data_IF_830421973599
#
_entry.id   IF_830421973599
#
_cell.length_a   1.000
_cell.length_b   1.000
_cell.length_c   1.000
_cell.angle_alpha   90.00
_cell.angle_beta   90.00
_cell.angle_gamma   90.00
#
_symmetry.space_group_name_H-M   'P 1'
#
loop_
_entity.id
_entity.type
_entity.pdbx_description
1 polymer ?
#
# COMPACT_ATOMS: atom_id res chain seq x y z
N UNK A 1 27.92 5.83 -32.31
CA UNK A 1 26.74 6.13 -32.92
C UNK A 1 25.18 5.41 -32.54
N UNK A 2 25.41 3.66 -33.25
CA UNK A 2 25.19 2.56 -32.86
C UNK A 2 24.09 2.70 -31.66
N UNK A 3 25.42 2.16 -30.50
CA UNK A 3 24.94 2.27 -29.01
C UNK A 3 24.05 3.10 -28.64
N UNK A 4 24.32 4.61 -28.84
CA UNK A 4 22.46 5.68 -28.42
C UNK A 4 21.40 5.44 -29.32
N UNK A 5 21.62 4.72 -30.17
CA UNK A 5 20.42 4.35 -31.16
C UNK A 5 19.42 3.45 -30.64
N UNK A 6 20.45 1.99 -30.07
CA UNK A 6 20.02 1.05 -29.44
C UNK A 6 19.57 0.91 -27.83
N UNK A 7 20.12 2.17 -27.18
CA UNK A 7 19.77 2.57 -25.95
C UNK A 7 18.60 3.36 -25.79
N UNK A 8 18.06 4.12 -27.10
CA UNK A 8 16.96 5.31 -27.33
C UNK A 8 15.98 3.90 -27.65
N UNK A 9 15.61 3.09 -28.55
CA UNK A 9 15.35 1.93 -28.86
C UNK A 9 14.43 1.08 -27.26
N UNK A 10 15.85 0.58 -26.94
CA UNK A 10 15.25 0.29 -25.43
C UNK A 10 14.52 0.87 -24.58
N UNK A 11 14.70 1.99 -24.44
CA UNK A 11 14.10 3.17 -23.47
C UNK A 11 12.87 3.39 -24.34
N UNK A 12 12.28 3.67 -25.05
CA UNK A 12 11.12 3.64 -26.03
C UNK A 12 10.48 2.24 -25.94
N UNK A 13 10.97 1.63 -25.80
CA UNK A 13 9.92 0.06 -25.85
C UNK A 13 9.73 0.07 -24.39
N UNK A 14 10.65 -0.11 -23.16
CA UNK A 14 9.87 0.28 -21.96
C UNK A 14 9.46 1.15 -21.79
N UNK A 15 9.00 2.01 -22.43
CA UNK A 15 8.34 3.31 -22.29
C UNK A 15 6.83 2.73 -22.53
N UNK A 16 6.68 2.28 -24.13
CA UNK A 16 5.45 1.85 -24.41
C UNK A 16 5.17 0.14 -23.40
N UNK A 17 5.61 -0.13 -22.99
CA UNK A 17 5.45 -1.56 -22.08
C UNK A 17 4.92 -0.75 -20.88
N UNK A 18 5.63 -0.49 -20.06
CA UNK A 18 5.02 0.92 -19.52
C UNK A 18 3.23 1.42 -19.38
N UNK A 19 3.37 2.55 -20.62
CA UNK A 19 2.53 3.11 -21.00
C UNK A 19 1.05 1.59 -21.25
N UNK A 20 0.91 0.53 -22.11
CA UNK A 20 0.11 -0.20 -22.02
C UNK A 20 -0.37 -1.05 -20.82
N UNK A 21 0.61 -1.21 -20.11
CA UNK A 21 0.21 -1.54 -19.17
C UNK A 21 -0.56 -1.02 -17.88
N UNK A 22 -0.94 0.80 -18.29
CA UNK A 22 -1.56 1.32 -17.38
C UNK A 22 -2.94 1.33 -18.56
N UNK A 23 -3.26 0.76 -19.54
CA UNK A 23 -4.15 1.22 -20.15
C UNK A 23 -5.43 -0.47 -20.14
N UNK A 24 -4.47 -1.52 -19.50
CA UNK A 24 -5.51 -2.44 -19.30
C UNK A 24 -5.50 -2.63 -17.69
N UNK A 25 -7.14 -2.22 -17.73
CA UNK A 25 -7.53 -2.53 -16.53
C UNK A 25 -8.06 -3.88 -15.61
N UNK A 26 -7.46 -5.07 -16.71
CA UNK A 26 -7.28 -6.04 -15.44
C UNK A 26 -6.73 -5.95 -14.20
N UNK A 27 -7.43 -6.89 -13.16
CA UNK A 27 -6.78 -7.53 -12.31
C UNK A 27 -6.03 -8.56 -11.91
N UNK A 28 -4.76 -8.15 -11.17
CA UNK A 28 -3.55 -8.73 -10.54
C UNK A 28 -4.04 -9.40 -9.15
N UNK A 29 -3.74 -11.35 -9.37
CA UNK A 29 -3.76 -11.92 -8.13
C UNK A 29 -2.81 -12.50 -7.37
N UNK A 30 -2.39 -12.27 -5.85
CA UNK A 30 -1.20 -12.44 -5.95
C UNK A 30 -1.30 -12.81 -4.20
N UNK A 31 -0.88 -14.22 -3.62
CA UNK A 31 -0.73 -13.85 -2.32
C UNK A 31 0.61 -12.81 -1.91
N UNK A 32 -0.19 -12.40 -0.77
CA UNK A 32 0.99 -11.21 0.41
C UNK A 32 2.13 -11.79 0.65
N UNK A 33 3.31 -11.11 0.35
CA UNK A 33 4.44 -11.35 1.19
C UNK A 33 4.33 -10.72 2.49
N UNK A 34 3.13 -9.79 3.22
CA UNK A 34 3.41 -8.80 4.48
C UNK A 34 2.25 -9.55 5.09
N UNK A 35 1.40 -10.30 4.75
CA UNK A 35 0.22 -10.44 5.67
C UNK A 35 0.06 -12.12 5.73
N UNK A 36 -0.22 -12.82 6.98
CA UNK A 36 -0.74 -13.82 7.45
C UNK A 36 -1.96 -13.72 8.07
N UNK A 37 -3.10 -15.07 7.45
CA UNK A 37 -4.23 -15.08 8.90
C UNK A 37 -3.34 -15.63 10.15
N UNK A 38 -4.59 -15.72 11.10
CA UNK A 38 -4.12 -16.08 12.12
C UNK A 38 -3.70 -17.85 12.23
N UNK A 39 -4.00 -18.62 11.44
CA UNK A 39 -3.07 -19.68 11.09
C UNK A 39 -2.08 -19.61 10.22
N UNK A 40 -1.49 -18.91 10.33
CA UNK A 40 -0.09 -18.14 9.88
C UNK A 40 -0.18 -18.69 8.00
N UNK A 41 -1.35 -18.46 7.61
CA UNK A 41 -1.78 -19.11 6.07
C UNK A 41 -1.63 -17.83 5.18
N UNK A 42 -0.96 -17.59 3.81
CA UNK A 42 -0.90 -16.72 2.98
C UNK A 42 -2.44 -15.61 3.16
N UNK A 43 -2.69 -14.66 3.19
CA UNK A 43 -3.27 -13.84 2.58
C UNK A 43 -3.51 -13.64 1.08
N UNK A 44 -4.28 -14.02 0.70
CA UNK A 44 -4.44 -13.29 -1.29
C UNK A 44 -5.46 -12.24 -1.36
N UNK A 45 -4.44 -11.55 -2.73
CA UNK A 45 -4.85 -9.72 -2.77
C UNK A 45 -5.50 -9.74 -4.17
N UNK A 46 -6.48 -9.72 -4.65
CA UNK A 46 -6.84 -9.14 -6.08
C UNK A 46 -6.86 -7.60 -6.60
N UNK A 47 -5.89 -6.76 -6.80
CA UNK A 47 -5.98 -5.79 -6.79
C UNK A 47 -6.09 -5.19 -8.41
N UNK A 48 -7.09 -3.94 -8.18
CA UNK A 48 -7.22 -3.41 -9.60
C UNK A 48 -6.67 -2.07 -9.39
N UNK A 49 -6.30 -1.11 -10.62
CA UNK A 49 -5.28 0.31 -10.58
C UNK A 49 -6.60 0.91 -11.68
N UNK A 50 -7.63 1.91 -10.72
CA UNK A 50 -7.86 2.81 -11.62
C UNK A 50 -7.79 4.05 -12.24
N UNK A 51 -6.65 4.52 -13.46
CA UNK A 51 -6.12 6.15 -13.32
C UNK A 51 -7.13 6.84 -13.50
N UNK A 52 -7.05 8.32 -13.18
CA UNK A 52 -8.01 9.17 -13.20
C UNK A 52 -6.99 10.63 -13.40
N UNK A 53 -7.78 11.67 -13.90
CA UNK A 53 -6.80 13.19 -14.17
C UNK A 53 -6.75 13.86 -12.59
N UNK A 54 -7.87 13.53 -12.08
CA UNK A 54 -7.73 14.54 -10.73
C UNK A 54 -8.08 13.22 -9.65
N UNK A 55 -7.94 11.81 -9.65
CA UNK A 55 -8.18 10.88 -9.05
C UNK A 55 -7.33 9.71 -9.31
N UNK A 56 -7.02 8.97 -8.15
CA UNK A 56 -6.60 7.75 -8.63
C UNK A 56 -7.42 6.49 -7.56
N UNK A 57 -8.03 5.47 -8.19
CA UNK A 57 -8.42 4.54 -7.48
C UNK A 57 -7.37 3.52 -7.21
N UNK A 58 -7.15 2.55 -6.09
CA UNK A 58 -6.39 1.27 -6.10
C UNK A 58 -7.72 0.85 -5.40
N UNK A 59 -8.42 0.02 -6.27
CA UNK A 59 -9.41 -1.79 -5.53
C UNK A 59 -8.60 -2.72 -5.07
N UNK A 60 -9.25 -3.31 -4.07
CA UNK A 60 -8.56 -4.66 -3.66
C UNK A 60 -9.63 -5.69 -3.37
N UNK A 61 -9.65 -6.25 -3.49
CA UNK A 61 -10.47 -7.47 -2.77
C UNK A 61 -9.12 -8.72 -1.66
N UNK A 62 -9.41 -8.59 -0.45
CA UNK A 62 -8.26 -9.29 0.48
C UNK A 62 -8.94 -10.49 1.06
N UNK A 63 -8.50 -11.83 0.87
CA UNK A 63 -9.07 -13.09 1.52
C UNK A 63 -8.34 -13.52 2.41
N UNK A 64 -8.88 -13.80 3.81
CA UNK A 64 -7.81 -14.03 4.68
C UNK A 64 -8.03 -15.64 5.19
N UNK A 65 -9.12 -16.42 4.17
CA UNK A 65 -9.66 -17.75 4.53
C UNK A 65 -8.73 -18.48 3.10
N UNK A 66 -7.94 -17.76 2.38
CA UNK A 66 -7.71 -18.60 0.93
C UNK A 66 -8.17 -18.09 -0.07
N UNK A 67 -7.10 -18.71 -0.96
CA UNK A 67 -7.48 -18.19 -3.06
C UNK A 67 -8.77 -18.11 -3.27
N UNK A 68 -8.84 -19.40 -2.93
CA UNK A 68 -10.34 -20.59 -3.59
C UNK A 68 -11.71 -19.85 -2.84
N UNK A 69 -11.50 -19.16 -1.95
CA UNK A 69 -13.51 -19.34 -1.33
C UNK A 69 -13.90 -18.11 -2.03
N UNK A 70 -15.23 -18.63 -1.48
CA UNK A 70 -16.57 -17.17 -2.01
C UNK A 70 -16.11 -16.27 -2.40
N UNK A 71 -16.70 -15.46 -2.72
CA UNK A 71 -16.21 -13.55 -3.09
C UNK A 71 -16.57 -12.79 -2.32
N UNK A 72 -17.73 -13.54 -1.17
CA UNK A 72 -18.62 -13.11 0.04
C UNK A 72 -17.52 -13.06 1.21
N UNK A 73 -16.63 -13.79 1.54
CA UNK A 73 -15.21 -14.03 2.29
C UNK A 73 -14.27 -13.12 1.71
N UNK A 74 -14.16 -12.21 0.92
CA UNK A 74 -12.94 -11.55 0.35
C UNK A 74 -13.79 -9.96 0.53
N UNK A 75 -12.67 -9.34 1.50
CA UNK A 75 -12.88 -8.11 2.15
C UNK A 75 -12.63 -6.75 0.76
N UNK A 76 -13.71 -6.10 0.03
CA UNK A 76 -13.41 -5.27 -0.82
C UNK A 76 -13.17 -3.66 -0.01
N UNK A 77 -12.19 -2.85 -0.81
CA UNK A 77 -11.30 -2.20 -0.29
C UNK A 77 -10.90 -1.37 -1.52
N UNK A 78 -11.30 0.02 -1.27
CA UNK A 78 -10.36 1.20 -2.08
C UNK A 78 -9.86 2.28 -1.30
N UNK A 79 -8.85 2.07 -1.84
CA UNK A 79 -8.06 3.25 -1.57
C UNK A 79 -7.98 4.64 -2.70
N UNK A 80 -8.65 5.62 -2.04
CA UNK A 80 -8.72 7.04 -3.61
C UNK A 80 -8.08 8.07 -3.51
N UNK A 81 -6.81 8.21 -4.49
CA UNK A 81 -5.99 9.66 -4.08
C UNK A 81 -6.19 10.91 -4.59
N UNK A 82 -6.72 11.77 -3.91
CA UNK A 82 -6.79 13.13 -4.68
C UNK A 82 -5.89 13.25 -5.10
N UNK A 83 -6.09 13.75 -6.47
CA UNK A 83 -4.66 14.42 -6.89
C UNK A 83 -4.63 15.96 -7.52
N UNK A 84 -5.57 17.00 -6.85
CA UNK A 84 -5.90 18.09 -7.43
C UNK A 84 -5.32 19.00 -6.54
N UNK A 85 -4.92 18.55 -5.56
CA UNK A 85 -3.94 19.28 -4.44
C UNK A 85 -2.90 18.67 -3.74
N UNK A 86 -1.47 19.67 -3.95
CA UNK A 86 -0.55 18.68 -3.32
C UNK A 86 -0.01 19.61 -2.11
N UNK A 87 0.18 18.64 -1.07
CA UNK A 87 0.54 17.13 -0.98
C UNK A 87 -0.54 16.35 -1.16
N UNK A 88 -1.08 15.12 -2.12
CA UNK A 88 -1.98 14.46 -2.44
C UNK A 88 -2.57 13.98 -0.92
N UNK A 89 -4.15 14.18 -1.12
CA UNK A 89 -4.84 13.16 0.09
C UNK A 89 -5.19 11.87 -0.41
N UNK A 90 -5.51 10.91 0.82
CA UNK A 90 -6.27 9.58 0.15
C UNK A 90 -7.44 9.48 1.42
N UNK A 91 -8.54 9.00 0.61
CA UNK A 91 -9.43 8.33 1.07
C UNK A 91 -9.49 6.87 1.62
N UNK A 92 -10.51 6.21 2.37
CA UNK A 92 -10.27 4.67 2.08
C UNK A 92 -12.00 4.19 2.37
N UNK A 93 -12.46 3.24 1.63
CA UNK A 93 -13.47 2.68 1.16
C UNK A 93 -13.39 1.31 1.68
N UNK A 94 -14.52 0.53 2.55
CA UNK A 94 -14.70 -0.72 2.54
C UNK A 94 -15.93 -0.83 2.00
N UNK A 95 -15.83 -1.42 1.23
CA UNK A 95 -17.50 -1.86 0.29
C UNK A 95 -17.86 -3.25 0.24
N UNK A 96 -18.91 -3.37 0.00
CA UNK A 96 -19.54 -4.74 0.15
C UNK A 96 -19.13 -5.68 -1.00
N UNK A 97 -18.89 -7.15 -1.11
CA UNK A 97 -18.62 -7.56 -1.93
C UNK A 97 -18.86 -7.69 -3.18
N UNK A 98 -18.30 -8.00 -4.40
CA UNK A 98 -18.50 -7.79 -5.55
C UNK A 98 -17.15 -7.46 -6.53
N UNK A 99 -17.55 -7.45 -7.81
CA UNK A 99 -16.58 -7.11 -8.82
C UNK A 99 -15.22 -5.94 -8.17
N UNK A 100 -14.13 -6.07 -8.89
CA UNK A 100 -13.61 -4.48 -9.11
C UNK A 100 -13.58 -3.80 -9.87
N UNK A 101 -15.16 -2.86 -9.43
CA UNK A 101 -15.20 -1.87 -10.65
C UNK A 101 -15.43 -1.14 -9.60
N UNK A 102 -15.23 0.54 -10.32
CA UNK A 102 -15.04 1.67 -9.62
C UNK A 102 -16.54 2.24 -10.29
N UNK A 103 -17.19 3.02 -9.36
CA UNK A 103 -18.43 3.57 -9.90
C UNK A 103 -18.40 4.94 -8.71
N UNK A 104 -18.97 5.95 -9.99
CA UNK A 104 -18.96 7.51 -8.72
C UNK A 104 -19.50 7.26 -7.45
N UNK A 105 -20.74 6.61 -7.35
CA UNK A 105 -21.63 6.84 -6.31
C UNK A 105 -21.13 5.48 -5.06
N UNK A 106 -19.91 4.30 -5.73
CA UNK A 106 -20.01 3.25 -4.95
C UNK A 106 -18.80 3.96 -3.36
N UNK A 107 -18.53 5.40 -2.99
CA UNK A 107 -18.42 5.92 -1.65
C UNK A 107 -19.54 6.01 -0.77
N UNK A 108 -21.05 5.72 -1.29
CA UNK A 108 -22.17 6.34 -0.78
C UNK A 108 -22.37 4.49 -0.37
N UNK A 109 -21.67 3.90 -0.72
CA UNK A 109 -22.47 2.10 -0.95
C UNK A 109 -21.39 1.69 0.30
N UNK A 110 -20.62 2.54 0.86
CA UNK A 110 -19.41 1.69 2.15
C UNK A 110 -20.34 0.91 3.31
N UNK A 111 -19.48 0.19 3.72
CA UNK A 111 -19.78 -0.62 4.75
C UNK A 111 -19.25 -0.37 5.96
N UNK A 112 -19.69 -0.73 7.06
CA UNK A 112 -18.63 -0.93 8.30
C UNK A 112 -17.28 -1.66 7.79
N UNK A 113 -16.39 -0.89 8.55
CA UNK A 113 -14.71 -1.46 8.49
C UNK A 113 -14.89 -2.97 9.26
N UNK A 114 -14.48 -3.74 8.52
CA UNK A 114 -14.38 -5.23 9.52
C UNK A 114 -12.63 -5.20 9.93
N UNK A 115 -11.65 -4.13 9.53
CA UNK A 115 -10.16 -4.34 9.69
C UNK A 115 -9.85 -2.42 9.81
N UNK A 116 -8.58 -2.30 10.93
CA UNK A 116 -8.36 -1.34 10.56
C UNK A 116 -7.35 -0.61 9.71
N UNK A 117 -7.59 -0.37 8.63
CA UNK A 117 -6.39 0.02 7.34
C UNK A 117 -5.38 0.86 7.79
N UNK A 118 -5.34 1.16 8.54
CA UNK A 118 -4.77 2.59 8.86
C UNK A 118 -3.35 1.58 9.85
N UNK A 119 -3.64 0.19 10.31
CA UNK A 119 -2.28 -0.22 10.67
C UNK A 119 -1.47 -0.62 9.56
N UNK A 120 -1.78 -1.09 8.45
CA UNK A 120 -1.44 -1.15 7.05
C UNK A 120 -0.87 -0.25 6.28
N UNK A 121 -2.19 1.11 6.39
CA UNK A 121 -1.39 2.14 5.31
C UNK A 121 -1.86 3.58 6.06
N UNK A 122 -0.76 4.07 6.47
CA UNK A 122 -0.43 5.17 7.13
C UNK A 122 -1.34 6.55 6.41
N UNK A 123 -0.68 7.08 4.79
CA UNK A 123 -1.46 8.01 4.22
C UNK A 123 -1.89 7.20 2.73
N UNK A 124 -2.22 6.39 2.80
CA UNK A 124 -2.16 5.87 1.15
C UNK A 124 -1.96 4.61 0.74
N UNK A 125 -2.06 4.19 -0.17
CA UNK A 125 -1.57 2.96 -0.98
C UNK A 125 -0.22 2.86 -0.68
N UNK A 126 0.17 1.24 -0.50
CA UNK A 126 1.65 0.78 -0.15
C UNK A 126 2.08 0.28 -1.45
N UNK A 127 3.71 0.08 -1.34
CA UNK A 127 3.82 -1.11 -2.66
C UNK A 127 3.13 -2.47 -2.09
N UNK A 128 2.82 -2.71 -3.63
CA UNK A 128 2.78 -4.58 -3.58
C UNK A 128 3.58 -5.33 -3.49
N UNK A 129 3.75 -5.97 -2.56
CA UNK A 129 4.50 -7.39 -2.46
C UNK A 129 3.68 -8.60 -2.70
N UNK A 130 3.92 -9.46 -3.50
CA UNK A 130 3.55 -10.42 -3.90
C UNK A 130 4.62 -11.70 -3.88
N UNK A 131 4.58 -12.56 -2.83
CA UNK A 131 5.40 -14.14 -3.28
C UNK A 131 5.12 -14.49 -4.79
N UNK A 132 6.65 -14.42 -4.77
CA UNK A 132 7.25 -15.05 -6.40
C UNK A 132 6.68 -16.63 -6.48
N UNK A 133 6.45 -17.67 -5.56
CA UNK A 133 6.72 -18.49 -5.23
C UNK A 133 5.35 -19.31 -5.04
N UNK A 134 4.87 -18.98 -4.64
CA UNK A 134 3.33 -19.02 -4.53
C UNK A 134 2.30 -19.93 -5.55
N UNK A 135 1.82 -21.12 -5.25
CA UNK A 135 1.29 -22.62 -6.28
C UNK A 135 -0.59 -22.01 -6.54
N UNK A 136 -0.96 -21.27 -5.64
CA UNK A 136 -2.48 -20.85 -6.02
C UNK A 136 -2.63 -19.82 -6.54
N UNK A 137 -1.46 -18.73 -6.52
CA UNK A 137 -1.79 -17.38 -7.46
C UNK A 137 -0.56 -16.62 -7.78
N UNK A 138 0.52 -17.69 -8.73
CA UNK A 138 1.61 -17.60 -9.16
C UNK A 138 1.29 -16.59 -9.92
N UNK A 139 2.55 -15.40 -10.07
CA UNK A 139 2.11 -14.16 -11.32
C UNK A 139 3.10 -14.56 -12.09
N UNK A 140 2.76 -13.92 -13.60
CA UNK A 140 3.48 -14.46 -14.64
C UNK A 140 4.19 -13.28 -15.09
N UNK A 141 4.80 -12.99 -16.46
CA UNK A 141 5.66 -12.02 -16.31
C UNK A 141 4.84 -10.81 -16.51
N UNK A 142 4.04 -10.66 -17.25
CA UNK A 142 2.92 -9.64 -17.35
C UNK A 142 2.05 -8.97 -16.05
N UNK A 143 1.95 -9.88 -15.40
CA UNK A 143 1.80 -9.44 -13.57
C UNK A 143 2.67 -8.86 -13.02
N UNK A 144 3.66 -8.99 -13.27
CA UNK A 144 5.18 -8.73 -12.57
C UNK A 144 5.50 -7.36 -12.76
N UNK A 145 5.57 -7.25 -13.65
CA UNK A 145 5.96 -6.01 -14.59
C UNK A 145 4.67 -4.88 -14.26
N UNK A 146 3.06 -4.92 -14.08
CA UNK A 146 2.58 -4.39 -13.81
C UNK A 146 2.37 -4.49 -12.21
N UNK A 147 2.50 -4.91 -11.57
CA UNK A 147 3.40 -4.72 -10.05
C UNK A 147 3.79 -4.33 -9.89
N UNK A 148 5.57 -3.73 -10.70
CA UNK A 148 6.64 -3.43 -10.61
C UNK A 148 6.16 -1.81 -10.80
N UNK A 149 5.14 -1.44 -11.92
CA UNK A 149 4.81 -0.14 -12.69
C UNK A 149 3.89 0.21 -11.42
N UNK A 150 2.62 -0.53 -10.96
CA UNK A 150 1.80 0.09 -9.94
C UNK A 150 2.83 0.33 -8.72
N UNK A 151 3.81 0.11 -8.44
CA UNK A 151 4.90 0.01 -6.97
C UNK A 151 5.43 1.27 -7.22
N UNK A 152 6.10 1.76 -9.12
CA UNK A 152 6.74 2.97 -9.08
C UNK A 152 5.21 3.83 -8.93
N UNK A 153 4.53 3.47 -9.10
CA UNK A 153 3.22 4.72 -9.35
C UNK A 153 2.81 4.95 -8.07
N UNK A 154 2.79 3.74 -7.30
CA UNK A 154 2.70 4.14 -5.61
C UNK A 154 3.85 5.15 -5.14
N UNK A 155 5.10 4.92 -5.38
CA UNK A 155 6.43 5.66 -5.24
C UNK A 155 6.37 6.99 -5.40
N UNK A 156 5.44 7.71 -6.84
CA UNK A 156 5.47 8.98 -7.65
C UNK A 156 4.65 9.99 -6.66
N UNK A 157 3.64 9.20 -5.73
CA UNK A 157 2.75 10.28 -4.76
C UNK A 157 3.62 10.90 -4.16
N UNK A 158 4.75 10.37 -3.65
CA UNK A 158 5.50 11.01 -2.67
C UNK A 158 4.84 11.47 -1.42
N UNK A 159 4.66 12.38 -0.32
CA UNK A 159 3.70 12.69 0.94
C UNK A 159 2.22 12.82 0.55
N UNK A 160 1.61 11.88 0.69
CA UNK A 160 -0.03 11.60 0.86
C UNK A 160 -0.40 12.48 1.92
N UNK A 161 -1.23 13.08 2.27
CA UNK A 161 -1.90 13.59 3.37
C UNK A 161 -3.15 12.71 3.56
N UNK A 162 -3.20 12.49 4.90
CA UNK A 162 -4.66 11.77 5.51
C UNK A 162 -5.96 13.02 5.49
N UNK A 163 -7.25 12.88 4.87
CA UNK A 163 -8.12 13.24 4.45
C UNK A 163 -9.22 13.51 6.32
N UNK A 164 -9.42 14.82 6.07
CA UNK A 164 -10.15 15.11 7.66
C UNK A 164 -11.29 14.58 7.44
N UNK A 165 -11.64 14.19 6.49
CA UNK A 165 -13.42 13.65 6.41
C UNK A 165 -13.28 12.10 7.27
N UNK A 166 -12.28 11.94 7.43
CA UNK A 166 -12.31 10.17 7.93
C UNK A 166 -12.77 10.66 9.49
N UNK A 167 -11.80 11.60 9.97
CA UNK A 167 -12.30 11.79 11.55
C UNK A 167 -13.57 12.04 12.05
N UNK A 168 -14.56 12.84 10.80
CA UNK A 168 -16.27 12.56 11.25
C UNK A 168 -16.72 11.03 10.90
N UNK A 169 -16.37 10.54 10.14
CA UNK A 169 -16.54 8.97 9.92
C UNK A 169 -16.29 8.22 10.61
N UNK A 170 -15.04 8.32 11.28
CA UNK A 170 -14.27 7.53 12.55
C UNK A 170 -15.47 7.76 13.90
N UNK A 171 -16.07 8.59 14.08
CA UNK A 171 -16.89 9.01 14.91
C UNK A 171 -18.31 8.19 15.18
N UNK A 172 -18.59 7.92 13.67
CA UNK A 172 -19.78 7.04 13.91
C UNK A 172 -19.34 5.73 13.45
N UNK A 173 -18.37 5.13 13.48
CA UNK A 173 -17.90 3.35 12.94
C UNK A 173 -17.75 2.69 14.72
N UNK A 174 -17.88 1.90 14.46
CA UNK A 174 -17.36 0.17 15.69
C UNK A 174 -16.39 0.22 15.71
N UNK A 175 -15.00 0.31 14.64
CA UNK A 175 -13.92 0.08 14.91
C UNK A 175 -13.32 1.19 13.81
N UNK A 176 -12.59 2.50 14.58
CA UNK A 176 -12.28 3.16 13.91
C UNK A 176 -11.19 3.13 13.29
N UNK A 177 -11.16 3.98 12.03
CA UNK A 177 -10.03 3.54 10.78
C UNK A 177 -8.76 3.78 11.40
N UNK A 178 -8.38 5.12 12.27
CA UNK A 178 -7.44 5.36 13.09
C UNK A 178 -7.46 5.36 14.50
N UNK A 179 -6.53 4.52 15.18
CA UNK A 179 -6.63 4.34 16.61
C UNK A 179 -5.89 6.19 17.02
N UNK A 180 -6.46 6.81 17.83
CA UNK A 180 -5.86 8.06 17.75
C UNK A 180 -5.37 8.13 19.90
N UNK A 181 -4.98 7.13 20.25
CA UNK A 181 -4.61 7.07 21.48
C UNK A 181 -3.13 7.53 21.40
N UNK A 182 -2.18 8.21 22.49
CA UNK A 182 -1.31 8.87 22.62
C UNK A 182 -0.63 7.94 22.31
N UNK A 183 -0.19 6.48 22.84
CA UNK A 183 0.27 5.40 22.37
C UNK A 183 0.40 5.10 20.62
N UNK A 184 -0.68 4.79 20.49
CA UNK A 184 -1.12 4.27 18.78
C UNK A 184 -0.67 5.58 17.98
N UNK A 185 -0.64 6.72 18.21
CA UNK A 185 -0.11 7.82 17.51
C UNK A 185 1.67 8.33 17.46
N UNK A 186 1.72 7.35 18.79
CA UNK A 186 3.72 7.72 18.81
C UNK A 186 4.53 7.65 17.61
N UNK A 187 5.45 8.24 17.51
CA UNK A 187 6.07 8.50 16.23
C UNK A 187 7.47 8.40 16.69
N UNK A 188 7.80 6.85 15.42
CA UNK A 188 8.88 6.27 14.89
C UNK A 188 10.40 7.82 15.16
N UNK A 189 11.43 7.77 15.90
CA UNK A 189 12.42 9.17 15.72
C UNK A 189 13.70 8.33 15.30
N UNK A 190 13.74 6.92 14.63
CA UNK A 190 14.98 6.32 14.40
C UNK A 190 15.67 7.46 13.07
N UNK A 191 17.09 7.93 12.89
CA UNK A 191 17.06 8.51 12.32
C UNK A 191 17.63 8.41 10.90
N UNK A 192 18.01 7.46 10.83
CA UNK A 192 18.14 6.57 9.57
C UNK A 192 16.53 6.46 8.79
N UNK A 193 15.52 6.33 9.67
CA UNK A 193 14.58 5.95 9.07
C UNK A 193 13.60 7.40 8.80
N UNK A 194 14.06 8.63 9.09
CA UNK A 194 13.65 10.23 9.25
C UNK A 194 13.82 10.70 7.48
N UNK A 195 14.87 9.63 7.20
CA UNK A 195 15.56 10.16 5.78
C UNK A 195 14.47 10.15 4.67
N UNK A 196 13.45 9.32 5.12
CA UNK A 196 12.45 8.77 3.95
C UNK A 196 11.00 8.53 4.99
N UNK A 197 10.67 9.08 5.79
CA UNK A 197 9.87 8.82 6.95
C UNK A 197 9.61 10.41 7.55
N UNK A 198 9.55 11.36 6.78
CA UNK A 198 9.29 12.49 7.48
C UNK A 198 8.38 13.42 6.49
N UNK A 199 7.82 14.39 7.49
CA UNK A 199 6.95 15.46 6.55
C UNK A 199 6.74 16.20 5.59
N UNK A 200 8.19 16.59 5.32
CA UNK A 200 8.75 17.48 4.34
C UNK A 200 9.71 16.61 3.52
N UNK A 201 10.09 16.99 2.22
CA UNK A 201 10.77 16.94 1.15
C UNK A 201 10.70 16.03 -0.01
N UNK A 202 11.60 16.03 -1.12
CA UNK A 202 11.41 14.78 -2.20
C UNK A 202 11.42 13.37 -2.18
N UNK A 203 11.61 12.96 -0.83
CA UNK A 203 11.51 11.65 -0.46
C UNK A 203 10.26 11.21 0.40
N UNK A 204 9.77 12.14 1.29
CA UNK A 204 8.82 12.35 2.30
C UNK A 204 7.30 11.13 2.39
N UNK A 205 7.30 10.55 3.34
CA UNK A 205 6.14 9.51 3.03
C UNK A 205 5.79 9.50 4.17
N UNK A 206 5.60 10.71 5.53
CA UNK A 206 4.97 10.94 6.29
C UNK A 206 5.66 9.91 7.66
N UNK A 207 5.51 10.39 8.88
CA UNK A 207 6.22 9.83 10.17
C UNK A 207 5.35 8.28 10.37
N UNK A 208 6.17 7.47 10.27
CA UNK A 208 6.08 6.05 11.11
C UNK A 208 5.09 6.40 12.56
N UNK A 209 3.83 5.55 12.78
CA UNK A 209 3.66 5.15 14.19
C UNK A 209 3.17 4.32 14.48
N UNK A 210 3.25 4.10 16.05
CA UNK A 210 3.34 3.01 16.57
C UNK A 210 2.02 1.97 16.05
N UNK A 211 0.98 2.40 15.81
CA UNK A 211 0.03 1.70 15.45
C UNK A 211 0.60 1.06 13.98
N UNK A 212 1.34 0.84 13.88
CA UNK A 212 2.11 0.02 12.48
C UNK A 212 3.43 -0.64 12.92
N UNK A 213 3.57 -0.99 14.03
CA UNK A 213 4.47 -1.77 14.61
C UNK A 213 5.23 -3.09 13.76
N UNK A 214 3.99 -3.61 13.94
CA UNK A 214 3.64 -4.85 12.87
C UNK A 214 3.74 -5.18 11.59
N UNK A 215 3.68 -3.71 10.61
CA UNK A 215 4.13 -3.56 9.58
C UNK A 215 5.90 -3.21 9.68
N UNK A 216 6.30 -2.31 10.17
CA UNK A 216 7.59 -2.11 10.77
C UNK A 216 8.79 -3.17 10.72
N UNK A 217 7.84 -4.10 11.77
CA UNK A 217 8.63 -5.23 12.36
C UNK A 217 9.00 -5.87 10.96
N UNK A 218 7.96 -6.34 10.74
CA UNK A 218 7.92 -7.81 9.16
C UNK A 218 9.22 -6.63 7.83
N UNK A 219 8.94 -5.55 7.76
CA UNK A 219 9.53 -4.89 7.00
C UNK A 219 11.36 -5.17 7.10
N UNK A 220 11.47 -4.98 8.25
CA UNK A 220 12.79 -4.70 9.08
C UNK A 220 13.68 -6.37 9.50
N UNK A 221 12.71 -7.29 9.86
CA UNK A 221 13.36 -8.36 9.72
C UNK A 221 13.54 -9.13 8.56
N UNK A 222 13.16 -8.51 7.47
CA UNK A 222 13.17 -9.14 5.99
C UNK A 222 14.30 -8.28 4.92
N UNK A 223 14.68 -7.56 5.82
CA UNK A 223 15.89 -6.40 5.00
C UNK A 223 15.51 -5.78 3.79
N UNK A 224 13.80 -5.51 4.20
CA UNK A 224 13.09 -4.29 3.41
C UNK A 224 13.11 -3.10 3.31
N UNK A 225 13.47 -2.75 5.04
CA UNK A 225 13.94 -1.64 5.47
C UNK A 225 14.67 -1.48 6.31
N UNK A 226 15.75 -0.25 6.51
CA UNK A 226 15.85 0.59 5.50
C UNK A 226 16.37 0.36 3.83
N UNK A 227 15.84 0.77 2.84
CA UNK A 227 15.92 0.67 1.82
C UNK A 227 17.10 1.26 0.99
N UNK A 228 17.32 0.50 -0.28
CA UNK A 228 18.60 1.33 -0.66
C UNK A 228 20.21 1.34 -0.07
N UNK A 229 20.51 0.30 0.40
CA UNK A 229 21.68 0.45 0.90
C UNK A 229 21.91 0.64 2.39
N UNK A 230 21.07 1.53 2.62
CA UNK A 230 21.40 2.10 4.22
C UNK A 230 21.36 1.20 5.17
N UNK A 231 21.84 1.31 6.21
CA UNK A 231 21.92 0.06 7.44
C UNK A 231 21.45 1.16 8.68
N UNK A 232 20.93 0.18 9.75
CA UNK A 232 20.85 0.48 10.84
C UNK A 232 22.07 0.46 12.31
N UNK A 233 22.81 1.58 12.94
CA UNK A 233 23.36 1.32 13.45
C UNK A 233 22.89 0.08 14.91
N UNK A 234 23.62 0.25 15.75
CA UNK A 234 23.19 -0.45 16.80
C UNK A 234 22.50 -0.11 17.82
N UNK A 235 22.99 1.48 17.94
CA UNK A 235 22.09 2.56 18.82
C UNK A 235 20.64 2.52 18.22
N UNK A 236 20.62 2.69 17.31
CA UNK A 236 19.62 3.00 15.78
C UNK A 236 18.32 1.65 16.41
N UNK A 237 19.29 0.10 15.50
CA UNK A 237 18.30 -1.15 16.05
C UNK A 237 17.78 -1.17 17.27
N UNK A 238 18.60 -0.74 19.02
CA UNK A 238 18.12 -0.49 20.28
C UNK A 238 16.85 0.18 19.69
N UNK A 239 16.73 1.72 19.61
CA UNK A 239 15.72 2.64 19.73
C UNK A 239 14.81 1.81 19.03
N UNK A 240 14.96 1.45 17.85
CA UNK A 240 13.87 0.91 17.06
C UNK A 240 12.77 -0.34 17.62
N UNK A 241 13.57 -1.22 18.55
CA UNK A 241 13.34 -2.69 19.50
C UNK A 241 12.85 -1.89 20.48
N UNK A 242 13.19 -0.96 21.17
CA UNK A 242 11.97 -0.26 22.39
C UNK A 242 10.72 0.43 21.44
N UNK A 243 10.81 0.97 20.34
CA UNK A 243 9.97 1.60 20.07
C UNK A 243 8.55 0.63 19.33
N UNK A 244 9.06 -0.42 19.31
CA UNK A 244 8.10 -1.75 18.78
C UNK A 244 7.83 -2.36 19.97
N UNK A 245 8.54 -2.69 20.88
CA UNK A 245 8.08 -3.32 22.63
C UNK A 245 7.05 -1.89 23.66
N UNK A 246 7.42 -1.56 22.97
CA UNK A 246 7.34 -0.30 23.91
C UNK A 246 7.41 0.35 25.49
N UNK A 247 8.70 0.56 25.55
CA UNK A 247 9.64 1.16 26.52
C UNK A 247 9.97 2.58 25.99
#
# INVERSE_FOLDING_TARGET
MQQKIYTSIIALILLIAVASSFGNSSSVIFASAESKNAELQPVYNEIRFFPGWDKDVWMMNQSHYGRFVESSKWDRLAIVVDKTVKPFTAKFYQLADGPLVWEEDLPLKKIEFSVSCMICHNNGPRALRALNADDKAPLNLQDKIRVAAWNLRIKTYGRIQYDPSHDVEDQKMKIPFRHKTPEAVQELKVATCLHCHNETGFFARGLLQRQQMATIESLVSRGEMPPLGFTLSDKEKQELQDFIRGF
#
